data_IF_023078696802
#
_entry.id   IF_023078696802
#
_cell.length_a   1.000
_cell.length_b   1.000
_cell.length_c   1.000
_cell.angle_alpha   90.00
_cell.angle_beta   90.00
_cell.angle_gamma   90.00
#
_symmetry.space_group_name_H-M   'P 1'
#
loop_
_entity.id
_entity.type
_entity.pdbx_description
1 polymer ?
#
# COMPACT_ATOMS: atom_id res chain seq x y z
N UNK A 1 -17.47 23.20 2.27
CA UNK A 1 -16.01 22.79 2.31
C UNK A 1 -15.82 21.52 2.11
N UNK A 2 -14.98 20.82 1.14
CA UNK A 2 -14.46 19.48 1.24
C UNK A 2 -13.80 19.36 2.92
N UNK A 3 -13.53 18.85 4.11
CA UNK A 3 -12.57 18.72 5.23
C UNK A 3 -11.65 17.92 4.68
N UNK A 4 -10.66 18.76 4.02
CA UNK A 4 -9.52 17.84 3.08
C UNK A 4 -8.39 17.59 3.83
N UNK A 5 -7.91 16.93 4.89
CA UNK A 5 -6.81 16.27 4.95
C UNK A 5 -6.19 15.71 4.02
N UNK A 6 -5.45 14.47 3.88
CA UNK A 6 -5.02 13.73 3.33
C UNK A 6 -5.68 13.67 2.01
N UNK A 7 -7.07 13.74 1.56
CA UNK A 7 -7.76 13.68 0.57
C UNK A 7 -7.32 14.81 -0.11
N UNK A 8 -6.30 16.00 0.10
CA UNK A 8 -6.34 17.28 -0.75
C UNK A 8 -4.99 16.17 -2.17
N UNK A 9 -4.53 15.27 -1.66
CA UNK A 9 -3.44 14.57 -2.62
C UNK A 9 -3.97 14.31 -3.81
N UNK A 10 -5.17 13.87 -3.62
CA UNK A 10 -6.13 12.87 -4.62
C UNK A 10 -6.40 14.15 -5.78
N UNK A 11 -5.91 14.69 -6.71
CA UNK A 11 -5.93 14.84 -7.90
C UNK A 11 -6.31 14.17 -8.80
N UNK A 12 -7.09 14.24 -9.32
CA UNK A 12 -7.30 13.18 -10.95
C UNK A 12 -6.49 13.23 -11.91
N UNK A 13 -6.21 14.43 -12.05
CA UNK A 13 -5.20 14.38 -13.57
C UNK A 13 -3.73 13.85 -13.07
N UNK A 14 -3.23 14.05 -11.89
CA UNK A 14 -1.59 13.21 -11.34
C UNK A 14 -2.07 11.85 -11.44
N UNK A 15 -3.08 11.31 -10.96
CA UNK A 15 -3.62 10.19 -10.53
C UNK A 15 -3.23 9.19 -12.23
N UNK A 16 -4.14 9.76 -12.94
CA UNK A 16 -4.72 9.06 -14.04
C UNK A 16 -3.07 9.10 -15.10
N UNK A 17 -1.71 10.43 -14.41
CA UNK A 17 -0.76 9.68 -15.17
C UNK A 17 0.39 8.97 -14.27
N UNK A 18 -0.22 8.40 -13.55
CA UNK A 18 0.72 7.38 -12.28
C UNK A 18 0.62 6.27 -13.08
N UNK A 19 1.74 4.95 -13.06
CA UNK A 19 1.85 4.05 -13.95
C UNK A 19 1.09 3.27 -13.67
N UNK A 20 0.43 3.20 -12.24
CA UNK A 20 -0.28 2.38 -12.01
C UNK A 20 -1.18 3.21 -10.41
N UNK A 21 -2.51 3.11 -10.62
CA UNK A 21 -3.39 3.19 -9.83
C UNK A 21 -4.55 2.19 -9.11
N UNK A 22 -4.69 2.04 -7.60
CA UNK A 22 -5.91 1.26 -7.45
C UNK A 22 -6.51 1.76 -6.17
N UNK A 23 -8.09 1.88 -6.57
CA UNK A 23 -8.77 2.26 -5.22
C UNK A 23 -9.66 1.23 -5.13
N UNK A 24 -9.61 1.03 -3.59
CA UNK A 24 -10.53 -0.01 -2.92
C UNK A 24 -11.15 0.52 -1.93
N UNK A 25 -13.00 0.19 -2.06
CA UNK A 25 -13.72 0.66 -0.09
C UNK A 25 -14.09 -0.51 0.52
N UNK A 26 -13.49 -0.84 1.51
CA UNK A 26 -14.18 -1.95 2.60
C UNK A 26 -15.30 -1.79 3.34
N UNK A 27 -16.70 -2.14 3.28
CA UNK A 27 -16.98 -1.85 4.65
C UNK A 27 -17.28 -3.23 5.20
N UNK A 28 -16.73 -3.16 6.94
CA UNK A 28 -16.97 -4.46 7.64
C UNK A 28 -17.77 -3.98 8.67
N UNK A 29 -18.49 -5.10 9.41
CA UNK A 29 -18.80 -4.79 10.58
C UNK A 29 -17.56 -4.80 11.48
N UNK A 30 -17.64 -4.21 12.65
CA UNK A 30 -16.19 -4.14 13.85
C UNK A 30 -17.14 -3.89 15.34
N UNK A 31 -16.63 -4.51 16.28
CA UNK A 31 -17.19 -4.55 17.71
C UNK A 31 -16.27 -3.03 18.54
N UNK A 32 -17.31 -2.43 19.11
CA UNK A 32 -16.80 -1.48 20.09
C UNK A 32 -16.53 -2.43 21.14
N UNK A 33 -15.44 -2.68 22.14
CA UNK A 33 -15.43 -3.04 23.03
C UNK A 33 -14.77 -1.41 24.20
N UNK A 34 -15.15 -1.29 24.73
CA UNK A 34 -14.83 -0.53 25.95
C UNK A 34 -13.14 -0.76 26.23
N UNK A 35 -12.35 -0.07 26.17
CA UNK A 35 -11.02 0.36 26.59
C UNK A 35 -10.78 0.37 27.61
N UNK A 36 -10.45 -0.77 28.47
CA UNK A 36 -9.96 -0.48 29.68
C UNK A 36 -8.76 -0.45 29.28
N UNK A 37 -7.42 1.27 29.45
CA UNK A 37 -6.53 0.93 29.24
C UNK A 37 -5.42 -0.10 29.80
N UNK A 38 -5.25 -1.29 29.19
CA UNK A 38 -4.07 -1.93 29.17
C UNK A 38 -3.41 -2.02 28.09
N UNK A 39 -1.68 -1.45 27.92
CA UNK A 39 -1.37 -1.05 26.24
C UNK A 39 -1.56 -2.29 25.79
N UNK A 40 -1.77 -2.68 24.38
CA UNK A 40 -1.27 -3.84 23.10
C UNK A 40 -0.52 -3.03 22.27
N UNK A 41 0.26 -2.69 22.02
CA UNK A 41 0.90 -2.92 20.42
C UNK A 41 0.61 -3.25 19.28
N UNK A 42 -0.34 -2.35 18.47
CA UNK A 42 -1.04 -2.59 17.55
C UNK A 42 0.45 -3.27 16.71
N UNK A 43 0.46 -4.46 16.40
CA UNK A 43 1.08 -5.21 15.25
C UNK A 43 -0.31 -5.97 14.71
N UNK A 44 -0.73 -5.41 13.65
CA UNK A 44 -1.89 -5.50 12.54
C UNK A 44 -1.72 -7.53 12.02
N UNK A 45 -2.03 -8.07 12.41
CA UNK A 45 -2.18 -9.64 12.03
C UNK A 45 -3.03 -9.81 11.39
N UNK A 46 -3.38 -9.21 10.02
CA UNK A 46 -4.64 -10.39 9.59
C UNK A 46 -4.82 -11.47 9.53
N UNK A 47 -5.29 -12.24 10.62
CA UNK A 47 -5.76 -13.52 10.16
C UNK A 47 -7.17 -13.73 9.30
N UNK A 48 -7.23 -13.95 8.08
CA UNK A 48 -7.71 -14.68 7.61
C UNK A 48 -8.49 -15.50 7.93
N UNK A 49 -9.32 -16.16 8.50
CA UNK A 49 -10.14 -17.53 8.64
C UNK A 49 -11.18 -17.34 7.75
N UNK A 50 -11.01 -18.36 7.07
CA UNK A 50 -11.93 -19.09 5.39
C UNK A 50 -13.37 -18.31 5.39
N UNK A 51 -13.13 -18.54 4.14
CA UNK A 51 -14.42 -17.91 4.13
C UNK A 51 -15.51 -19.30 3.60
N UNK A 52 -16.09 -19.66 4.66
CA UNK A 52 -17.15 -20.56 5.05
C UNK A 52 -18.08 -20.48 5.98
N UNK A 53 -18.59 -19.06 6.31
CA UNK A 53 -20.00 -18.70 6.82
C UNK A 53 -19.57 -17.62 7.32
N UNK A 54 -20.39 -17.01 6.97
CA UNK A 54 -21.08 -15.36 7.35
C UNK A 54 -22.32 -15.89 8.43
N UNK A 55 -21.38 -16.93 9.23
CA UNK A 55 -21.96 -16.84 11.04
C UNK A 55 -20.86 -15.67 11.39
N UNK A 56 -21.42 -14.44 11.74
CA UNK A 56 -21.22 -13.34 13.13
C UNK A 56 -20.62 -14.28 13.82
N UNK A 57 -19.50 -14.53 14.01
CA UNK A 57 -18.86 -14.75 15.27
C UNK A 57 -19.19 -13.69 16.43
N UNK A 58 -20.43 -13.85 17.06
CA UNK A 58 -20.92 -12.82 17.87
C UNK A 58 -19.82 -13.01 19.30
N UNK A 59 -18.81 -12.22 19.16
CA UNK A 59 -17.25 -12.47 20.56
C UNK A 59 -18.42 -12.14 21.56
N UNK A 60 -18.59 -12.97 22.12
CA UNK A 60 -19.51 -12.59 23.74
C UNK A 60 -19.34 -11.02 24.57
N UNK A 61 -17.80 -10.82 24.64
CA UNK A 61 -17.83 -9.42 24.45
C UNK A 61 -17.84 -7.70 23.55
N UNK A 62 -18.48 -8.21 22.66
CA UNK A 62 -18.96 -7.36 21.96
C UNK A 62 -20.06 -6.35 22.30
N UNK A 63 -20.27 -5.84 23.02
CA UNK A 63 -21.31 -4.64 23.47
C UNK A 63 -21.53 -3.66 22.23
N UNK A 64 -21.60 -3.64 21.55
CA UNK A 64 -21.84 -3.01 20.03
C UNK A 64 -21.38 -3.35 19.10
N UNK A 65 -22.16 -3.52 17.80
CA UNK A 65 -21.67 -3.46 16.59
C UNK A 65 -21.61 -2.43 16.12
N UNK A 66 -20.25 -2.19 15.47
CA UNK A 66 -20.42 -0.90 14.54
C UNK A 66 -20.06 -0.92 13.20
N UNK A 67 -19.98 0.00 12.34
CA UNK A 67 -19.17 0.27 10.75
C UNK A 67 -18.19 0.33 10.60
N UNK A 68 -16.89 -0.02 9.92
CA UNK A 68 -15.53 0.78 9.33
C UNK A 68 -16.05 0.76 8.47
N UNK A 69 -15.71 1.99 7.21
CA UNK A 69 -15.57 2.13 6.32
C UNK A 69 -14.40 2.57 6.09
N UNK A 70 -13.67 1.95 4.94
CA UNK A 70 -11.93 1.67 4.92
C UNK A 70 -11.96 1.93 3.51
N UNK A 71 -11.48 3.32 3.37
CA UNK A 71 -10.80 3.18 1.78
C UNK A 71 -9.45 3.29 2.03
N UNK A 72 -8.97 3.10 0.74
CA UNK A 72 -7.79 2.58 0.21
C UNK A 72 -7.20 2.78 -1.00
N UNK A 73 -6.29 3.81 -1.24
CA UNK A 73 -5.84 4.32 -2.97
C UNK A 73 -4.04 4.16 -2.64
N UNK A 74 -3.85 2.73 -3.58
CA UNK A 74 -2.52 2.55 -4.12
C UNK A 74 -2.16 3.29 -5.40
N UNK A 75 -0.95 4.28 -5.28
CA UNK A 75 -0.16 4.76 -6.22
C UNK A 75 1.02 4.16 -6.62
N UNK A 76 1.19 3.98 -7.98
CA UNK A 76 2.99 4.13 -8.13
C UNK A 76 2.81 5.05 -9.77
N UNK A 77 4.42 5.96 -8.95
CA UNK A 77 4.74 7.08 -9.97
C UNK A 77 5.67 6.33 -10.61
N UNK A 78 6.38 6.75 -11.60
CA UNK A 78 7.51 6.39 -11.92
C UNK A 78 8.70 7.72 -10.88
N UNK A 79 9.90 6.96 -11.67
CA UNK A 79 10.82 8.01 -10.63
C UNK A 79 11.21 8.54 -11.65
N UNK A 80 10.96 9.87 -10.87
CA UNK A 80 11.52 11.36 -11.79
C UNK A 80 12.81 11.03 -11.56
N UNK A 81 13.25 10.91 -12.41
CA UNK A 81 15.10 11.59 -12.67
C UNK A 81 15.12 12.88 -12.76
N UNK A 82 15.90 14.00 -11.96
CA UNK A 82 16.27 15.18 -12.04
C UNK A 82 16.94 14.86 -13.03
N UNK A 83 17.26 16.05 -14.17
CA UNK A 83 18.47 15.79 -15.33
C UNK A 83 19.62 15.67 -14.84
N UNK A 84 19.75 15.35 -13.63
CA UNK A 84 21.09 15.01 -13.24
C UNK A 84 21.25 13.38 -12.32
N UNK A 85 20.29 12.76 -13.07
CA UNK A 85 20.07 10.98 -12.52
C UNK A 85 19.59 10.66 -11.11
N UNK A 86 18.88 12.47 -10.66
CA UNK A 86 19.02 12.07 -8.92
C UNK A 86 17.41 11.74 -8.74
N UNK A 87 16.85 10.62 -7.61
CA UNK A 87 15.37 9.86 -7.75
C UNK A 87 14.63 11.08 -6.68
N UNK A 88 15.09 12.46 -6.45
CA UNK A 88 14.45 13.29 -5.56
C UNK A 88 12.98 13.46 -5.63
N UNK A 89 12.20 13.29 -5.14
CA UNK A 89 10.62 13.26 -4.81
C UNK A 89 9.85 14.28 -3.61
N UNK A 90 8.81 14.41 -4.01
CA UNK A 90 8.19 15.48 -3.11
C UNK A 90 6.91 15.37 -3.44
N UNK A 91 6.02 15.48 -2.28
CA UNK A 91 4.40 15.32 -2.47
C UNK A 91 3.99 16.33 -3.45
N UNK A 92 4.64 17.66 -4.09
CA UNK A 92 4.13 18.37 -4.28
C UNK A 92 4.58 17.57 -6.30
N UNK A 93 5.93 17.27 -6.21
CA UNK A 93 6.70 16.20 -7.64
C UNK A 93 5.10 15.51 -7.71
N UNK A 94 4.76 14.51 -6.84
CA UNK A 94 4.06 13.28 -7.28
C UNK A 94 2.65 13.97 -7.70
N UNK A 95 1.97 14.46 -6.56
CA UNK A 95 0.26 14.95 -6.74
C UNK A 95 0.02 16.23 -7.11
N UNK A 96 1.27 17.18 -7.07
CA UNK A 96 1.02 18.64 -7.79
C UNK A 96 0.47 19.39 -6.27
N UNK A 97 0.58 19.03 -5.55
CA UNK A 97 -0.35 19.82 -3.95
C UNK A 97 0.06 19.31 -2.73
N UNK A 98 0.13 20.23 -2.02
CA UNK A 98 1.38 20.10 -0.24
C UNK A 98 -0.43 20.30 0.31
N UNK A 99 0.23 19.46 1.53
CA UNK A 99 -0.93 19.19 2.63
C UNK A 99 -0.64 20.59 3.17
N UNK A 100 -2.16 21.11 3.44
CA UNK A 100 -2.04 22.51 3.95
C UNK A 100 -2.93 21.95 5.54
N UNK A 101 -3.78 21.47 5.62
CA UNK A 101 -4.60 21.27 6.90
C UNK A 101 -4.77 19.89 7.31
N UNK A 102 -5.05 19.07 8.36
CA UNK A 102 -5.51 17.70 9.10
C UNK A 102 -7.07 17.92 8.90
N UNK A 103 -7.53 16.54 8.69
CA UNK A 103 -8.75 16.57 8.74
C UNK A 103 -9.88 16.88 10.14
N UNK A 104 -10.26 17.72 9.59
CA UNK A 104 -11.14 18.00 11.46
C UNK A 104 -12.00 16.99 12.04
N UNK A 105 -12.16 15.98 11.44
CA UNK A 105 -12.95 14.98 11.88
C UNK A 105 -12.01 13.59 12.38
N UNK A 106 -11.17 13.64 12.07
CA UNK A 106 -10.30 12.42 12.04
C UNK A 106 -9.54 12.86 13.04
N UNK A 107 -9.36 11.48 14.50
CA UNK A 107 -8.83 11.42 15.56
C UNK A 107 -6.99 11.26 15.65
N UNK A 108 -7.11 10.95 14.26
CA UNK A 108 -5.68 10.63 14.09
C UNK A 108 -5.14 11.03 12.40
N UNK A 109 -4.08 11.68 12.15
CA UNK A 109 -3.65 11.70 10.76
C UNK A 109 -2.28 11.83 10.52
N UNK A 110 -1.67 10.62 9.57
CA UNK A 110 -0.05 10.63 10.09
C UNK A 110 0.25 10.19 8.88
N UNK A 111 1.20 11.11 8.35
CA UNK A 111 2.18 10.61 6.82
C UNK A 111 3.28 10.27 7.32
N UNK A 112 3.71 8.90 6.78
CA UNK A 112 4.51 7.81 7.22
C UNK A 112 5.65 7.46 6.07
N UNK A 113 7.09 7.94 5.96
CA UNK A 113 7.72 7.88 4.79
C UNK A 113 9.01 7.16 4.97
N UNK A 114 9.23 5.95 4.33
CA UNK A 114 10.26 5.12 4.64
C UNK A 114 11.51 5.64 4.27
N UNK A 115 12.45 5.57 5.26
CA UNK A 115 13.60 6.38 5.37
C UNK A 115 15.09 5.03 5.42
N UNK A 116 14.28 3.76 5.45
CA UNK A 116 15.13 2.67 5.29
C UNK A 116 16.42 3.07 4.97
N UNK A 117 17.59 2.77 5.49
CA UNK A 117 18.55 2.59 4.75
C UNK A 117 19.00 1.10 3.61
N UNK A 118 18.99 1.27 2.67
CA UNK A 118 18.71 0.51 1.74
C UNK A 118 20.56 -0.39 1.64
N UNK A 119 21.37 -0.46 2.37
CA UNK A 119 22.99 -0.46 2.83
C UNK A 119 23.56 0.28 3.80
N UNK A 120 24.76 -0.36 3.93
CA UNK A 120 25.61 0.71 4.83
C UNK A 120 25.49 2.25 5.07
N UNK A 121 24.79 2.94 3.90
CA UNK A 121 24.61 3.97 3.22
C UNK A 121 23.53 4.97 4.17
N UNK A 122 23.51 4.68 5.35
CA UNK A 122 22.80 5.95 6.49
C UNK A 122 22.89 7.65 5.84
N UNK A 123 23.87 7.78 4.93
CA UNK A 123 24.08 9.47 4.90
C UNK A 123 23.58 10.02 3.75
N UNK A 124 23.07 9.16 2.68
CA UNK A 124 22.54 10.01 1.14
C UNK A 124 21.17 10.04 1.13
N UNK A 125 20.22 10.05 2.22
CA UNK A 125 18.93 10.55 1.55
C UNK A 125 18.75 11.71 2.86
N UNK A 126 18.14 12.88 2.87
CA UNK A 126 18.10 13.69 3.56
C UNK A 126 16.38 14.13 2.95
N UNK A 127 15.80 14.41 4.73
CA UNK A 127 14.31 14.37 4.33
C UNK A 127 14.05 15.47 5.27
N UNK A 128 13.00 16.53 4.23
CA UNK A 128 13.02 17.77 4.88
C UNK A 128 11.25 18.11 4.42
N UNK A 129 10.32 18.77 5.14
CA UNK A 129 10.82 19.14 6.74
C UNK A 129 10.99 17.79 8.25
N UNK A 130 12.13 18.21 9.17
CA UNK A 130 12.33 17.39 9.67
C UNK A 130 11.07 16.78 10.52
N UNK A 131 11.33 15.25 10.59
CA UNK A 131 9.88 14.72 11.21
C UNK A 131 9.29 14.54 12.42
N UNK A 132 8.09 14.56 12.94
CA UNK A 132 7.22 14.28 14.16
C UNK A 132 7.95 13.69 15.35
N UNK A 133 8.31 12.00 14.74
CA UNK A 133 8.80 10.95 15.11
C UNK A 133 9.43 10.38 14.41
N UNK A 134 10.00 8.99 14.90
CA UNK A 134 10.62 7.99 13.70
C UNK A 134 9.52 6.81 14.40
N UNK A 135 9.87 5.97 13.94
CA UNK A 135 8.47 4.77 13.64
C UNK A 135 9.26 3.65 13.40
N UNK A 136 9.97 2.50 14.16
CA UNK A 136 10.76 1.38 13.40
C UNK A 136 9.49 0.30 13.60
N UNK A 137 9.27 -0.39 12.71
CA UNK A 137 8.60 -1.60 12.27
C UNK A 137 9.44 -3.24 11.64
N UNK A 138 8.53 -4.15 11.92
CA UNK A 138 9.75 -5.12 11.25
C UNK A 138 8.21 -5.30 10.02
N UNK A 139 8.94 -5.46 8.87
CA UNK A 139 7.67 -5.30 7.02
C UNK A 139 8.41 -6.69 6.56
N UNK A 140 7.62 -7.55 6.92
CA UNK A 140 8.01 -8.97 5.96
C UNK A 140 9.74 -9.17 6.24
N UNK A 141 10.06 -9.38 7.63
CA UNK A 141 11.35 -9.61 7.80
C UNK A 141 12.14 -8.35 7.75
N UNK A 142 11.90 -7.94 7.44
CA UNK A 142 13.11 -6.76 7.44
C UNK A 142 12.92 -5.52 7.96
N UNK A 143 13.95 -4.86 8.90
CA UNK A 143 13.42 -4.11 9.61
C UNK A 143 13.49 -2.80 9.04
N UNK A 144 12.37 -1.69 9.25
CA UNK A 144 11.66 -0.60 8.42
C UNK A 144 11.66 0.55 9.64
N UNK A 145 12.47 1.62 9.02
CA UNK A 145 12.08 3.11 9.90
C UNK A 145 11.59 4.16 8.82
N UNK A 146 10.39 4.48 9.78
CA UNK A 146 9.49 5.18 9.36
C UNK A 146 9.25 6.91 9.78
N UNK A 147 10.06 7.85 9.01
CA UNK A 147 9.64 9.35 9.41
C UNK A 147 8.03 9.60 9.50
N UNK A 148 7.59 9.95 10.48
CA UNK A 148 6.36 10.07 10.82
C UNK A 148 5.95 11.57 11.03
N UNK A 149 5.33 11.75 9.98
CA UNK A 149 4.52 13.43 10.09
C UNK A 149 3.47 13.24 11.10
N UNK A 150 2.99 14.01 12.11
CA UNK A 150 1.52 13.96 12.86
C UNK A 150 0.65 14.94 12.37
N UNK A 151 -0.21 15.32 11.00
CA UNK A 151 -0.70 16.43 10.73
C UNK A 151 -1.57 17.20 11.87
N UNK A 152 -2.41 16.52 13.03
CA UNK A 152 -3.09 17.01 14.05
C UNK A 152 -1.86 17.89 14.93
N UNK A 153 -0.65 17.54 14.58
CA UNK A 153 0.54 18.47 15.47
C UNK A 153 0.27 20.39 14.68
N UNK A 154 0.42 21.03 15.86
CA UNK A 154 0.33 22.66 15.58
C UNK A 154 1.71 23.29 14.85
N UNK A 155 2.51 22.24 15.38
CA UNK A 155 3.97 22.68 15.02
C UNK A 155 4.23 22.76 13.88
N UNK A 156 4.11 21.54 12.84
CA UNK A 156 4.26 21.24 11.47
C UNK A 156 3.28 22.43 10.63
N UNK A 157 2.31 23.14 11.02
CA UNK A 157 1.75 24.39 9.79
C UNK A 157 2.19 25.45 10.36
N UNK A 158 2.90 25.87 11.59
CA UNK A 158 3.10 27.22 12.35
C UNK A 158 4.12 27.29 11.40
N UNK A 159 5.12 26.98 10.91
CA UNK A 159 6.45 27.24 10.70
C UNK A 159 6.08 27.50 8.80
N UNK A 160 5.02 26.86 8.23
CA UNK A 160 5.00 26.54 6.96
C UNK A 160 3.50 26.18 6.87
N UNK A 161 3.10 27.23 6.24
CA UNK A 161 1.22 27.04 6.03
C UNK A 161 0.85 25.85 5.24
N UNK A 162 2.06 24.84 4.45
CA UNK A 162 1.69 23.82 3.87
C UNK A 162 3.35 23.01 4.24
N UNK A 163 2.73 21.70 3.79
CA UNK A 163 3.48 20.60 4.34
C UNK A 163 4.14 19.77 3.02
N UNK A 164 5.09 19.79 2.80
CA UNK A 164 5.44 19.14 1.59
C UNK A 164 7.09 18.47 1.83
N UNK A 165 6.30 17.05 2.08
CA UNK A 165 7.65 15.72 2.44
C UNK A 165 8.54 16.02 1.09
N UNK A 166 9.80 16.07 1.46
CA UNK A 166 10.99 15.97 0.28
C UNK A 166 12.01 15.08 0.24
N UNK A 167 11.96 14.26 -0.37
CA UNK A 167 13.04 13.01 -0.31
C UNK A 167 14.44 13.55 -1.17
N UNK A 168 15.75 13.83 -0.72
CA UNK A 168 16.61 14.49 -1.40
C UNK A 168 17.51 13.45 -1.58
N UNK A 169 18.19 12.97 -2.57
CA UNK A 169 19.99 12.07 -2.49
C UNK A 169 20.54 13.30 -2.73
N UNK A 170 21.61 12.89 -1.87
CA UNK A 170 22.83 13.82 -1.52
C UNK A 170 23.94 13.50 -2.87
N UNK A 171 24.20 11.55 -3.79
CA UNK A 171 24.62 11.61 -4.70
C UNK A 171 23.58 11.13 -5.77
N UNK A 172 23.80 11.15 -6.97
CA UNK A 172 22.89 10.16 -7.84
C UNK A 172 23.10 8.62 -7.57
N UNK A 173 22.07 7.71 -7.52
CA UNK A 173 21.92 6.33 -7.39
C UNK A 173 22.08 5.77 -8.43
N UNK A 174 23.27 4.97 -8.61
CA UNK A 174 23.65 3.90 -9.27
C UNK A 174 22.39 2.59 -9.79
N UNK A 175 22.14 2.26 -10.81
CA UNK A 175 20.95 1.55 -10.94
C UNK A 175 21.24 0.68 -9.90
N UNK A 176 21.34 0.02 -9.13
CA UNK A 176 21.56 -0.90 -7.93
C UNK A 176 19.82 -1.84 -8.83
N UNK A 177 20.43 -3.33 -9.13
CA UNK A 177 18.86 -3.90 -9.43
C UNK A 177 18.44 -3.64 -7.99
N UNK A 178 16.99 -3.50 -8.17
CA UNK A 178 15.85 -3.63 -6.68
C UNK A 178 15.73 -5.10 -6.44
N UNK A 179 15.85 -5.46 -5.11
CA UNK A 179 15.62 -6.69 -5.06
C UNK A 179 14.43 -7.04 -5.20
N UNK A 180 14.14 -8.15 -5.59
CA UNK A 180 12.64 -8.72 -5.92
C UNK A 180 12.24 -8.95 -4.83
N UNK A 181 10.95 -8.40 -5.19
CA UNK A 181 9.93 -8.28 -4.10
C UNK A 181 8.98 -10.01 -3.66
N UNK A 182 9.20 -9.92 -2.21
CA UNK A 182 8.91 -10.90 -1.82
C UNK A 182 7.66 -12.03 -2.29
N UNK A 183 6.89 -11.20 -2.35
CA UNK A 183 5.32 -11.47 -3.58
C UNK A 183 5.16 -10.54 -4.53
N UNK A 184 5.44 -11.44 -6.31
CA UNK A 184 5.05 -10.52 -7.40
C UNK A 184 4.44 -11.46 -8.21
N UNK A 185 3.95 -11.02 -8.99
CA UNK A 185 3.43 -11.62 -10.17
C UNK A 185 3.21 -11.36 -11.55
N UNK A 186 3.58 -11.92 -12.30
CA UNK A 186 3.30 -11.60 -14.09
C UNK A 186 2.60 -12.07 -14.60
N UNK A 187 1.65 -11.67 -15.96
CA UNK A 187 0.94 -11.90 -16.51
C UNK A 187 1.65 -11.65 -18.22
N UNK A 188 0.97 -12.51 -18.91
CA UNK A 188 1.21 -12.58 -20.14
C UNK A 188 -0.11 -13.34 -20.85
N UNK A 189 -0.07 -12.63 -22.20
CA UNK A 189 -0.94 -13.44 -23.64
C UNK A 189 0.17 -14.33 -23.98
N UNK A 190 -0.06 -15.42 -24.24
CA UNK A 190 0.46 -16.61 -25.31
C UNK A 190 -0.54 -17.08 -26.03
N UNK A 191 -0.16 -17.78 -27.46
CA UNK A 191 -0.34 -18.67 -28.50
C UNK A 191 -1.24 -17.23 -29.31
N UNK A 192 -2.69 -17.56 -30.30
CA UNK A 192 -3.12 -17.11 -31.03
C UNK A 192 -4.17 -17.49 -31.45
N UNK A 193 -5.47 -16.92 -32.17
CA UNK A 193 -6.62 -17.11 -32.29
C UNK A 193 -7.40 -17.57 -30.80
N UNK A 194 -8.38 -18.78 -31.34
CA UNK A 194 -9.37 -19.01 -30.50
C UNK A 194 -9.67 -19.96 -30.06
N UNK A 195 -8.31 -21.30 -30.53
CA UNK A 195 -7.70 -22.30 -30.34
C UNK A 195 -6.56 -22.31 -29.12
N UNK A 196 -5.53 -21.16 -29.49
CA UNK A 196 -4.61 -21.48 -28.71
C UNK A 196 -4.29 -20.42 -27.50
N UNK A 197 -5.01 -19.36 -27.96
CA UNK A 197 -4.62 -18.55 -26.94
C UNK A 197 -4.88 -18.50 -25.47
N UNK A 198 -4.04 -18.45 -25.03
CA UNK A 198 -3.73 -18.65 -23.29
C UNK A 198 -3.46 -17.21 -22.64
N UNK A 199 -3.79 -16.68 -21.61
CA UNK A 199 -3.46 -16.14 -20.54
C UNK A 199 -3.32 -16.52 -19.04
N UNK A 200 -1.65 -16.21 -18.96
CA UNK A 200 -0.93 -16.81 -18.19
C UNK A 200 -0.57 -16.06 -16.96
N UNK A 201 -1.40 -16.35 -15.90
CA UNK A 201 -0.58 -15.62 -14.52
C UNK A 201 -0.08 -16.04 -13.49
N UNK A 202 1.24 -15.84 -13.13
CA UNK A 202 1.78 -16.44 -11.92
C UNK A 202 1.92 -15.71 -11.01
N UNK A 203 1.87 -16.22 -10.08
CA UNK A 203 2.39 -15.33 -8.38
C UNK A 203 3.53 -16.32 -7.73
N UNK A 204 4.36 -15.68 -7.51
CA UNK A 204 5.55 -15.71 -7.01
C UNK A 204 5.82 -15.60 -5.27
N UNK A 205 5.91 -16.72 -4.41
CA UNK A 205 6.04 -16.45 -2.67
C UNK A 205 7.84 -16.71 -3.26
N UNK A 206 8.47 -15.88 -2.70
CA UNK A 206 10.32 -16.15 -2.29
C UNK A 206 10.41 -15.94 -1.10
N UNK A 207 9.54 -16.01 -0.08
CA UNK A 207 9.89 -16.21 1.57
C UNK A 207 10.03 -17.33 1.51
N UNK A 208 11.24 -17.60 2.38
CA UNK A 208 11.91 -18.68 3.07
C UNK A 208 10.95 -19.72 3.48
N UNK A 209 10.24 -18.89 4.75
CA UNK A 209 9.12 -19.68 5.74
C UNK A 209 7.49 -19.65 5.62
N UNK A 210 7.06 -19.04 4.85
CA UNK A 210 5.79 -17.96 5.09
C UNK A 210 5.06 -18.45 3.86
N UNK A 211 3.68 -19.01 4.13
CA UNK A 211 2.28 -19.11 3.37
C UNK A 211 1.86 -17.75 3.36
N UNK A 212 1.77 -17.25 2.40
CA UNK A 212 0.70 -16.00 2.35
C UNK A 212 -0.88 -16.40 1.31
N UNK A 213 -1.53 -16.02 2.29
CA UNK A 213 -3.08 -16.25 1.50
C UNK A 213 -2.94 -15.27 0.59
N UNK A 214 -3.92 -15.82 -0.97
CA UNK A 214 -3.78 -14.94 -2.24
C UNK A 214 -5.10 -15.06 -2.34
N UNK A 215 -5.76 -14.03 -3.00
CA UNK A 215 -6.92 -13.75 -3.53
C UNK A 215 -6.59 -13.14 -4.94
N UNK A 216 -6.73 -14.17 -5.88
CA UNK A 216 -6.72 -13.53 -7.34
C UNK A 216 -7.97 -13.26 -7.90
N UNK A 217 -7.96 -12.09 -8.46
CA UNK A 217 -9.03 -11.40 -9.42
C UNK A 217 -8.40 -11.01 -10.53
N UNK A 218 -9.16 -11.97 -11.83
CA UNK A 218 -8.17 -11.41 -12.89
C UNK A 218 -9.20 -10.30 -13.87
N UNK A 219 -8.90 -9.40 -14.30
CA UNK A 219 -9.30 -8.27 -15.44
C UNK A 219 -9.62 -8.99 -16.45
N UNK A 220 -10.55 -9.22 -17.32
CA UNK A 220 -10.52 -9.97 -18.97
C UNK A 220 -11.02 -8.91 -19.99
N UNK A 221 -10.81 -8.11 -20.79
CA UNK A 221 -11.57 -7.35 -21.86
C UNK A 221 -12.46 -7.85 -22.39
N UNK A 222 -13.39 -7.21 -22.33
CA UNK A 222 -14.68 -7.68 -22.60
C UNK A 222 -15.18 -8.04 -24.08
N UNK A 223 -14.45 -7.80 -24.94
CA UNK A 223 -14.24 -8.71 -25.83
C UNK A 223 -13.50 -10.50 -25.89
N UNK A 224 -12.75 -10.43 -25.01
CA UNK A 224 -12.46 -12.09 -25.14
C UNK A 224 -13.10 -13.10 -24.32
N UNK A 225 -13.81 -14.03 -24.52
CA UNK A 225 -14.46 -14.65 -24.02
C UNK A 225 -13.55 -16.03 -23.50
N UNK A 226 -13.75 -16.29 -22.19
CA UNK A 226 -12.73 -17.38 -21.66
C UNK A 226 -14.07 -17.80 -21.42
N UNK A 227 -12.97 -19.43 -21.43
CA UNK A 227 -13.93 -20.96 -21.00
C UNK A 227 -13.57 -21.12 -19.59
N UNK A 228 -14.34 -21.34 -18.84
CA UNK A 228 -14.09 -21.92 -17.23
C UNK A 228 -13.50 -22.95 -17.24
N UNK A 229 -14.04 -23.81 -18.06
CA UNK A 229 -13.74 -25.10 -18.38
C UNK A 229 -12.37 -25.35 -18.89
N UNK A 230 -11.29 -24.14 -19.06
CA UNK A 230 -10.06 -24.50 -19.68
C UNK A 230 -9.03 -23.91 -18.45
N UNK A 231 -10.20 -23.36 -17.42
CA UNK A 231 -8.95 -22.75 -16.20
C UNK A 231 -8.02 -23.73 -15.70
N UNK A 232 -6.65 -23.96 -15.86
CA UNK A 232 -5.88 -24.85 -14.72
C UNK A 232 -4.98 -23.75 -13.82
N UNK A 233 -5.26 -24.59 -12.57
CA UNK A 233 -4.16 -24.09 -11.46
C UNK A 233 -3.24 -24.95 -11.49
N UNK A 234 -2.05 -24.64 -11.39
CA UNK A 234 -0.69 -25.38 -11.14
C UNK A 234 -0.29 -24.59 -9.86
N UNK A 235 0.02 -25.05 -8.52
CA UNK A 235 0.94 -25.24 -7.61
C UNK A 235 2.19 -26.05 -7.33
N UNK A 236 3.43 -25.56 -7.51
CA UNK A 236 4.22 -26.03 -6.82
C UNK A 236 4.42 -27.08 -8.15
N UNK A 237 4.03 -27.37 -9.45
CA UNK A 237 4.21 -28.00 -10.41
C UNK A 237 3.07 -28.77 -10.62
N UNK A 238 1.92 -29.44 -9.42
CA UNK A 238 0.66 -30.03 -9.15
C UNK A 238 -0.56 -29.32 -9.64
N UNK A 239 -1.24 -29.69 -10.57
CA UNK A 239 -2.49 -29.23 -10.78
C UNK A 239 -3.47 -29.08 -9.81
N UNK A 240 -4.37 -28.48 -9.58
CA UNK A 240 -5.38 -28.21 -8.48
C UNK A 240 -6.42 -28.07 -9.18
N UNK A 241 -7.54 -29.15 -9.12
CA UNK A 241 -9.27 -29.00 -9.76
C UNK A 241 -9.59 -27.48 -8.56
N UNK A 242 -10.42 -26.60 -9.39
CA UNK A 242 -11.27 -25.93 -8.58
C UNK A 242 -12.60 -26.44 -8.34
N UNK A 243 -12.55 -26.27 -6.84
CA UNK A 243 -13.60 -26.67 -6.01
C UNK A 243 -15.09 -26.36 -6.52
#
# INVERSE_FOLDING_TARGET
>A
SLQAGLAVLLKAERLFHSSYHSQAVHIRPVCRVRFLQSWWSSSSVLVSRDLTRLSLVQDASCLAVSWELRQTLTVVFDSFSSGQGKKDWSLFKMFSRTLTDACPLASQSKVYVDISPKNKEKELLEVTPAPSSLHEAVVQGDKRTYAVYDLLSPSLFNTSRSLNVQLKWKRPQDSSELPIPVLHAQRYVSGYGLQTGEISTLIYNTHPYRAFPVILLETVPWYLRLYVHTLTIITKGKENKPS
#
